data_IF_950395894089
#
_entry.id   IF_950395894089
#
_cell.length_a   1.000
_cell.length_b   1.000
_cell.length_c   1.000
_cell.angle_alpha   90.00
_cell.angle_beta   90.00
_cell.angle_gamma   90.00
#
_symmetry.space_group_name_H-M   'P 1'
#
loop_
_entity.id
_entity.type
_entity.pdbx_description
1 polymer ?
2 non-polymer ?
3 non-polymer ?
4 water ?
#
# COMPACT_ATOMS: atom_id res chain seq x y z
N UNK A 1 -1.39 6.75 -17.06
CA UNK A 1 -2.78 6.85 -16.50
C UNK A 1 -3.55 8.05 -17.02
N UNK A 2 -4.76 7.82 -17.54
CA UNK A 2 -5.66 8.87 -18.03
C UNK A 2 -7.01 8.69 -17.38
N UNK A 3 -7.86 9.68 -17.50
CA UNK A 3 -9.23 9.56 -17.03
C UNK A 3 -9.96 8.44 -17.80
N UNK A 4 -10.69 7.60 -17.04
CA UNK A 4 -11.48 6.52 -17.61
C UNK A 4 -12.90 7.04 -17.57
N UNK A 5 -13.36 7.51 -18.72
CA UNK A 5 -14.64 8.20 -18.80
C UNK A 5 -15.89 7.36 -18.66
N UNK A 6 -15.95 6.19 -19.26
CA UNK A 6 -17.18 5.43 -19.31
C UNK A 6 -17.02 4.21 -18.39
N UNK A 7 -18.13 3.64 -17.97
CA UNK A 7 -18.11 2.42 -17.19
C UNK A 7 -17.35 1.31 -17.89
N UNK A 8 -17.55 1.15 -19.21
CA UNK A 8 -16.79 0.18 -19.99
C UNK A 8 -15.28 0.47 -20.02
N UNK A 9 -14.89 1.74 -20.07
CA UNK A 9 -13.47 2.08 -20.03
C UNK A 9 -12.89 1.57 -18.73
N UNK A 10 -13.64 1.67 -17.65
CA UNK A 10 -13.10 1.34 -16.32
C UNK A 10 -12.94 -0.17 -16.19
N UNK A 11 -13.99 -0.90 -16.56
CA UNK A 11 -13.99 -2.37 -16.63
C UNK A 11 -12.82 -2.85 -17.49
N UNK A 12 -12.64 -2.24 -18.66
CA UNK A 12 -11.53 -2.60 -19.53
C UNK A 12 -10.15 -2.36 -18.87
N UNK A 13 -10.02 -1.25 -18.14
CA UNK A 13 -8.76 -0.93 -17.48
C UNK A 13 -8.44 -1.97 -16.38
N UNK A 14 -9.47 -2.39 -15.66
CA UNK A 14 -9.31 -3.39 -14.62
C UNK A 14 -8.85 -4.72 -15.24
N UNK A 15 -9.52 -5.12 -16.31
CA UNK A 15 -9.25 -6.37 -16.96
C UNK A 15 -7.84 -6.40 -17.56
N UNK A 16 -7.31 -5.22 -17.88
CA UNK A 16 -5.97 -5.07 -18.44
C UNK A 16 -4.91 -4.85 -17.39
N UNK A 17 -5.23 -5.05 -16.12
CA UNK A 17 -4.19 -4.92 -15.11
C UNK A 17 -3.78 -3.54 -14.69
N UNK A 18 -4.52 -2.49 -15.04
CA UNK A 18 -4.20 -1.15 -14.56
C UNK A 18 -4.64 -0.91 -13.09
N UNK A 19 -3.82 -0.21 -12.33
CA UNK A 19 -4.20 0.21 -11.00
C UNK A 19 -5.10 1.46 -11.07
N UNK A 20 -6.25 1.41 -10.43
CA UNK A 20 -7.27 2.44 -10.49
C UNK A 20 -7.14 3.49 -9.36
N UNK A 21 -7.41 4.74 -9.68
CA UNK A 21 -7.48 5.81 -8.69
C UNK A 21 -8.85 6.49 -8.78
N UNK A 22 -9.46 6.68 -7.62
CA UNK A 22 -10.73 7.39 -7.45
C UNK A 22 -10.46 8.80 -6.93
N UNK A 23 -10.99 9.79 -7.68
CA UNK A 23 -10.99 11.19 -7.28
C UNK A 23 -12.43 11.67 -7.07
N UNK A 24 -12.72 12.07 -5.85
CA UNK A 24 -14.06 12.45 -5.48
C UNK A 24 -14.11 13.88 -5.06
N UNK A 25 -15.02 14.60 -5.71
CA UNK A 25 -15.27 16.02 -5.39
C UNK A 25 -16.56 16.13 -4.58
N UNK A 26 -16.39 16.24 -3.26
CA UNK A 26 -17.48 16.13 -2.29
C UNK A 26 -18.63 17.13 -2.48
N UNK A 27 -18.32 18.32 -2.95
CA UNK A 27 -19.33 19.33 -3.16
C UNK A 27 -20.26 18.98 -4.35
N UNK A 28 -19.83 18.05 -5.21
CA UNK A 28 -20.64 17.60 -6.30
C UNK A 28 -21.31 16.29 -5.97
N UNK A 29 -21.32 15.96 -4.70
CA UNK A 29 -21.87 14.72 -4.21
C UNK A 29 -22.96 15.02 -3.19
N UNK A 30 -23.95 14.15 -3.10
CA UNK A 30 -25.05 14.42 -2.20
C UNK A 30 -24.91 13.55 -0.98
N UNK A 31 -25.16 14.14 0.18
CA UNK A 31 -25.11 13.43 1.45
C UNK A 31 -26.14 13.95 2.45
N UNK A 32 -26.45 13.10 3.44
CA UNK A 32 -27.42 13.38 4.51
C UNK A 32 -26.89 14.48 5.43
N UNK A 34 -23.86 17.63 6.09
CA UNK A 34 -23.05 18.50 5.24
C UNK A 34 -21.63 18.02 5.20
N UNK A 35 -21.02 18.05 4.02
CA UNK A 35 -19.61 17.75 3.88
C UNK A 35 -18.89 18.97 3.38
N UNK A 36 -17.79 19.33 4.05
CA UNK A 36 -16.99 20.47 3.61
C UNK A 36 -16.35 20.17 2.27
N UNK A 37 -16.25 21.21 1.45
CA UNK A 37 -15.75 21.13 0.11
C UNK A 37 -14.31 20.58 0.14
N UNK A 38 -14.12 19.47 -0.54
CA UNK A 38 -12.84 18.78 -0.50
C UNK A 38 -12.76 17.90 -1.72
N UNK A 39 -11.55 17.69 -2.18
CA UNK A 39 -11.28 16.68 -3.16
C UNK A 39 -10.57 15.57 -2.45
N UNK A 40 -11.00 14.34 -2.68
CA UNK A 40 -10.40 13.19 -2.05
C UNK A 40 -9.96 12.22 -3.13
N UNK A 41 -8.69 11.83 -3.08
CA UNK A 41 -8.12 10.89 -4.02
C UNK A 41 -7.72 9.64 -3.24
N UNK A 42 -8.06 8.48 -3.79
CA UNK A 42 -7.71 7.20 -3.15
C UNK A 42 -7.35 6.22 -4.24
N UNK A 43 -6.26 5.48 -4.05
CA UNK A 43 -5.92 4.39 -4.95
C UNK A 43 -5.81 3.07 -4.17
N UNK A 44 -6.85 2.24 -4.22
CA UNK A 44 -6.79 0.93 -3.59
C UNK A 44 -5.92 -0.02 -4.35
N UNK A 45 -5.31 -0.99 -3.67
CA UNK A 45 -4.48 -1.97 -4.37
C UNK A 45 -5.28 -3.14 -4.97
N UNK A 46 -6.61 -3.16 -4.71
CA UNK A 46 -7.54 -4.19 -5.18
C UNK A 46 -8.89 -3.59 -5.59
N UNK A 47 -9.51 -4.18 -6.61
CA UNK A 47 -10.76 -3.67 -7.18
C UNK A 47 -11.41 -4.86 -7.88
N UNK A 49 -14.82 -6.22 -10.52
CA UNK A 49 -15.96 -6.01 -11.38
C UNK A 49 -16.91 -7.16 -11.13
N UNK A 50 -18.12 -6.85 -10.69
CA UNK A 50 -19.13 -7.84 -10.35
C UNK A 50 -20.11 -7.92 -11.51
N UNK A 51 -20.23 -9.11 -12.09
CA UNK A 51 -21.07 -9.32 -13.27
C UNK A 51 -20.40 -8.46 -14.31
N UNK A 52 -21.17 -7.82 -15.17
CA UNK A 52 -20.62 -6.73 -15.95
C UNK A 52 -21.33 -5.44 -15.54
N UNK A 53 -21.79 -5.39 -14.28
CA UNK A 53 -22.72 -4.35 -13.87
C UNK A 53 -22.26 -3.41 -12.77
N UNK A 54 -21.24 -3.81 -12.00
CA UNK A 54 -20.77 -3.05 -10.84
C UNK A 54 -19.27 -3.14 -10.71
N UNK A 55 -18.65 -2.04 -10.31
CA UNK A 55 -17.25 -1.99 -9.89
C UNK A 55 -17.21 -1.66 -8.42
N UNK A 56 -16.43 -2.41 -7.65
CA UNK A 56 -16.33 -2.17 -6.24
C UNK A 56 -14.92 -2.20 -5.75
N UNK A 57 -14.67 -1.44 -4.70
CA UNK A 57 -13.35 -1.39 -4.07
C UNK A 57 -13.52 -0.82 -2.71
N UNK A 58 -12.50 -0.93 -1.89
CA UNK A 58 -12.56 -0.34 -0.53
C UNK A 58 -11.20 0.09 -0.03
N UNK A 59 -11.20 0.90 1.02
CA UNK A 59 -9.95 1.42 1.61
C UNK A 59 -10.19 1.58 3.10
N UNK A 60 -9.32 1.00 3.89
CA UNK A 60 -9.34 1.13 5.34
C UNK A 60 -8.27 2.16 5.68
N UNK A 61 -8.73 3.35 6.06
CA UNK A 61 -7.84 4.43 6.31
C UNK A 61 -7.68 4.77 7.80
N UNK A 62 -6.44 4.65 8.31
CA UNK A 62 -6.18 4.97 9.71
C UNK A 62 -6.10 6.49 9.91
N UNK A 63 -6.68 6.97 11.00
CA UNK A 63 -6.72 8.42 11.28
C UNK A 63 -6.80 8.68 12.79
N UNK A 64 -6.31 9.87 13.18
CA UNK A 64 -6.62 10.46 14.46
C UNK A 64 -7.53 11.69 14.28
N UNK A 65 -7.97 11.98 13.06
CA UNK A 65 -8.67 13.25 12.76
C UNK A 65 -10.15 13.15 12.67
N UNK A 66 -10.70 11.95 12.87
CA UNK A 66 -12.10 11.81 12.55
C UNK A 66 -12.97 12.64 13.52
N UNK A 67 -13.90 13.45 12.95
CA UNK A 67 -14.80 14.27 13.78
C UNK A 67 -15.48 13.52 14.93
N UNK A 68 -15.94 12.30 14.66
CA UNK A 68 -16.69 11.50 15.63
C UNK A 68 -15.90 11.20 16.90
N UNK A 69 -14.55 11.22 16.83
CA UNK A 69 -13.69 11.10 18.00
C UNK A 69 -12.25 11.63 17.75
N UNK A 70 -12.14 12.96 17.59
CA UNK A 70 -10.87 13.59 17.25
C UNK A 70 -9.84 13.13 18.25
N UNK A 71 -8.69 12.71 17.74
CA UNK A 71 -7.54 12.38 18.56
C UNK A 71 -7.49 10.94 18.99
N UNK A 72 -8.57 10.18 18.72
CA UNK A 72 -8.60 8.77 19.03
C UNK A 72 -8.22 7.92 17.81
N UNK A 73 -7.43 6.83 18.02
CA UNK A 73 -7.12 5.99 16.86
C UNK A 73 -8.36 5.29 16.25
N UNK A 75 -10.31 3.79 12.31
CA UNK A 75 -10.22 3.49 10.85
C UNK A 75 -11.46 4.07 10.24
N UNK A 76 -11.27 4.84 9.16
CA UNK A 76 -12.34 5.22 8.28
C UNK A 76 -12.31 4.23 7.16
N UNK A 77 -13.25 3.32 7.18
CA UNK A 77 -13.41 2.35 6.13
C UNK A 77 -14.42 2.86 5.07
N UNK A 78 -13.93 3.03 3.85
CA UNK A 78 -14.75 3.49 2.74
C UNK A 78 -14.95 2.37 1.74
N UNK A 79 -16.22 2.10 1.42
CA UNK A 79 -16.63 1.16 0.39
C UNK A 79 -17.16 1.93 -0.85
N UNK A 80 -16.52 1.71 -1.98
CA UNK A 80 -16.79 2.43 -3.22
C UNK A 80 -17.56 1.48 -4.12
N UNK A 81 -18.66 1.97 -4.68
CA UNK A 81 -19.46 1.18 -5.63
C UNK A 81 -19.86 2.08 -6.78
N UNK A 82 -19.75 1.54 -7.97
CA UNK A 82 -20.08 2.26 -9.20
C UNK A 82 -20.86 1.31 -10.05
N UNK A 83 -22.05 1.74 -10.48
CA UNK A 83 -22.83 0.85 -11.33
C UNK A 83 -22.68 1.21 -12.80
N UNK A 84 -23.17 0.32 -13.66
CA UNK A 84 -23.05 0.53 -15.11
C UNK A 84 -23.80 1.76 -15.64
N UNK A 85 -24.73 2.31 -14.88
CA UNK A 85 -25.40 3.56 -15.27
C UNK A 85 -24.60 4.81 -14.89
N UNK A 86 -23.48 4.66 -14.20
CA UNK A 86 -22.67 5.80 -13.77
C UNK A 86 -22.97 6.31 -12.38
N UNK A 87 -23.86 5.62 -11.65
CA UNK A 87 -24.24 6.05 -10.29
C UNK A 87 -23.21 5.48 -9.29
N UNK A 88 -22.58 6.36 -8.53
CA UNK A 88 -21.53 5.98 -7.62
C UNK A 88 -21.98 6.27 -6.19
N UNK A 89 -21.58 5.41 -5.27
CA UNK A 89 -21.72 5.70 -3.85
C UNK A 89 -20.46 5.38 -3.08
N UNK A 90 -20.26 6.13 -2.00
CA UNK A 90 -19.17 5.87 -1.07
C UNK A 90 -19.81 5.79 0.29
N UNK A 91 -19.65 4.65 0.92
CA UNK A 91 -20.10 4.48 2.25
C UNK A 91 -18.90 4.36 3.19
N UNK A 92 -18.80 5.28 4.13
CA UNK A 92 -17.70 5.30 5.09
C UNK A 92 -18.19 4.87 6.45
N UNK A 93 -17.55 3.86 7.02
CA UNK A 93 -17.88 3.33 8.32
C UNK A 93 -16.71 3.62 9.25
N UNK A 94 -17.01 4.25 10.38
CA UNK A 94 -15.95 4.66 11.27
C UNK A 94 -15.84 3.64 12.39
N UNK A 95 -14.62 3.12 12.59
CA UNK A 95 -14.33 2.04 13.54
C UNK A 95 -13.22 2.42 14.52
N UNK A 96 -13.40 2.08 15.79
CA UNK A 96 -12.34 2.22 16.79
C UNK A 96 -11.22 1.27 16.36
N UNK A 97 -10.00 1.78 16.25
CA UNK A 97 -8.90 0.98 15.69
C UNK A 97 -8.50 -0.13 16.63
N UNK A 98 -8.63 0.13 17.93
CA UNK A 98 -8.26 -0.86 18.94
C UNK A 98 -9.30 -1.97 19.06
N UNK A 99 -10.56 -1.58 19.18
CA UNK A 99 -11.64 -2.53 19.45
C UNK A 99 -12.45 -2.96 18.25
N UNK A 100 -12.43 -2.17 17.18
CA UNK A 100 -13.31 -2.39 16.01
C UNK A 100 -14.80 -2.09 16.23
N UNK A 101 -15.14 -1.45 17.35
CA UNK A 101 -16.51 -1.03 17.58
C UNK A 101 -16.84 0.05 16.54
N UNK A 102 -18.05 -0.02 15.97
CA UNK A 102 -18.53 0.94 14.98
C UNK A 102 -18.94 2.24 15.69
N UNK A 103 -18.38 3.37 15.28
CA UNK A 103 -18.71 4.66 15.87
C UNK A 103 -19.74 5.44 15.07
N UNK A 104 -19.91 5.08 13.81
CA UNK A 104 -20.81 5.83 12.97
C UNK A 104 -20.57 5.48 11.52
N UNK A 105 -21.43 5.97 10.68
CA UNK A 105 -21.28 5.77 9.24
C UNK A 105 -21.94 6.89 8.53
N UNK A 106 -21.46 7.16 7.33
CA UNK A 106 -22.10 8.13 6.48
C UNK A 106 -21.87 7.76 5.03
N UNK A 107 -22.72 8.29 4.17
CA UNK A 107 -22.71 7.93 2.77
C UNK A 107 -22.83 9.12 1.85
N UNK A 109 -23.38 10.08 -2.45
CA UNK A 109 -23.75 9.58 -3.77
C UNK A 109 -23.35 10.58 -4.82
N UNK A 110 -22.79 10.08 -5.91
CA UNK A 110 -22.23 10.87 -6.99
C UNK A 110 -22.52 10.27 -8.33
N UNK A 111 -22.23 11.03 -9.36
CA UNK A 111 -22.29 10.53 -10.71
C UNK A 111 -20.86 10.45 -11.29
N UNK A 112 -20.61 9.37 -12.03
CA UNK A 112 -19.36 9.19 -12.73
C UNK A 112 -19.15 10.34 -13.71
N UNK A 113 -17.95 10.92 -13.71
CA UNK A 113 -17.64 12.01 -14.61
C UNK A 113 -17.97 13.36 -14.03
N UNK A 114 -18.85 13.41 -13.04
CA UNK A 114 -19.21 14.63 -12.36
C UNK A 114 -18.54 14.88 -10.99
N UNK A 115 -19.08 14.33 -9.90
CA UNK A 115 -18.39 14.27 -8.60
C UNK A 115 -17.44 13.08 -8.40
N UNK A 116 -17.61 12.00 -9.16
CA UNK A 116 -16.80 10.78 -9.01
C UNK A 116 -16.00 10.51 -10.30
N UNK A 117 -14.69 10.64 -10.22
CA UNK A 117 -13.84 10.45 -11.37
C UNK A 117 -12.89 9.33 -11.12
N UNK A 118 -12.53 8.65 -12.19
CA UNK A 118 -11.76 7.46 -12.10
C UNK A 118 -10.64 7.54 -13.13
N UNK A 119 -9.44 7.16 -12.70
CA UNK A 119 -8.20 7.21 -13.53
C UNK A 119 -7.42 5.91 -13.51
N UNK A 120 -6.73 5.63 -14.61
CA UNK A 120 -6.00 4.36 -14.73
C UNK A 120 -5.20 4.26 -16.00
N UNK B 1 11.03 3.15 -14.39
CA UNK B 1 11.94 2.55 -13.34
C UNK B 1 13.06 1.71 -13.93
N UNK B 2 14.29 2.00 -13.52
CA UNK B 2 15.48 1.27 -13.95
C UNK B 2 16.28 0.86 -12.75
N UNK B 3 17.24 -0.04 -12.95
CA UNK B 3 18.13 -0.45 -11.90
C UNK B 3 18.95 0.77 -11.41
N UNK B 4 19.09 0.89 -10.09
CA UNK B 4 19.85 1.98 -9.49
C UNK B 4 21.11 1.33 -9.05
N UNK B 5 22.16 1.50 -9.85
CA UNK B 5 23.42 0.73 -9.65
C UNK B 5 24.25 1.13 -8.46
N UNK B 6 24.37 2.41 -8.17
CA UNK B 6 25.27 2.88 -7.16
C UNK B 6 24.45 3.41 -5.98
N UNK B 7 25.09 3.48 -4.82
CA UNK B 7 24.50 4.12 -3.67
C UNK B 7 24.06 5.55 -3.98
N UNK B 8 24.88 6.34 -4.69
CA UNK B 8 24.48 7.71 -5.03
C UNK B 8 23.27 7.70 -5.96
N UNK B 9 23.18 6.75 -6.88
CA UNK B 9 22.04 6.68 -7.75
C UNK B 9 20.75 6.51 -6.89
N UNK B 10 20.84 5.71 -5.85
CA UNK B 10 19.69 5.39 -5.02
C UNK B 10 19.25 6.61 -4.21
N UNK B 11 20.21 7.26 -3.57
CA UNK B 11 20.01 8.49 -2.82
C UNK B 11 19.36 9.55 -3.73
N UNK B 12 19.92 9.71 -4.94
CA UNK B 12 19.35 10.64 -5.91
C UNK B 12 17.89 10.31 -6.30
N UNK B 13 17.57 9.03 -6.48
CA UNK B 13 16.22 8.62 -6.83
C UNK B 13 15.22 8.92 -5.69
N UNK B 14 15.65 8.72 -4.45
CA UNK B 14 14.81 9.02 -3.29
C UNK B 14 14.52 10.54 -3.18
N UNK B 15 15.57 11.34 -3.33
CA UNK B 15 15.51 12.80 -3.24
C UNK B 15 14.62 13.33 -4.34
N UNK B 16 14.54 12.60 -5.45
CA UNK B 16 13.69 13.00 -6.60
C UNK B 16 12.29 12.42 -6.56
N UNK B 17 11.88 11.81 -5.47
CA UNK B 17 10.50 11.36 -5.36
C UNK B 17 10.16 10.04 -5.99
N UNK B 18 11.13 9.26 -6.41
CA UNK B 18 10.85 7.97 -7.04
C UNK B 18 10.56 6.90 -5.99
N UNK B 19 9.61 6.03 -6.28
CA UNK B 19 9.31 4.92 -5.40
C UNK B 19 10.31 3.79 -5.66
N UNK B 20 10.94 3.32 -4.60
CA UNK B 20 12.01 2.33 -4.68
C UNK B 20 11.48 0.89 -4.54
N UNK B 21 12.03 -0.02 -5.33
CA UNK B 21 11.80 -1.44 -5.20
C UNK B 21 13.11 -2.19 -4.89
N UNK B 22 13.08 -2.99 -3.85
CA UNK B 22 14.15 -3.93 -3.51
C UNK B 22 13.89 -5.32 -4.09
N UNK B 23 14.91 -5.86 -4.78
CA UNK B 23 14.91 -7.24 -5.26
C UNK B 23 16.12 -8.01 -4.69
N UNK B 24 15.81 -9.07 -3.95
CA UNK B 24 16.82 -9.80 -3.20
C UNK B 24 16.89 -11.23 -3.66
N UNK B 25 18.09 -11.65 -4.01
CA UNK B 25 18.38 -13.01 -4.45
C UNK B 25 19.08 -13.72 -3.30
N UNK B 26 18.29 -14.47 -2.54
CA UNK B 26 18.73 -15.11 -1.30
C UNK B 26 19.91 -16.04 -1.38
N UNK B 27 20.09 -16.70 -2.52
CA UNK B 27 21.23 -17.60 -2.69
C UNK B 27 22.56 -16.80 -2.82
N UNK B 28 22.46 -15.52 -3.16
CA UNK B 28 23.62 -14.67 -3.21
C UNK B 28 23.83 -13.88 -1.93
N UNK B 29 23.07 -14.19 -0.88
CA UNK B 29 23.19 -13.53 0.40
C UNK B 29 23.63 -14.56 1.41
N UNK B 30 24.21 -14.08 2.50
CA UNK B 30 24.71 -14.97 3.52
C UNK B 30 23.82 -14.90 4.71
N UNK B 31 23.53 -16.05 5.30
CA UNK B 31 22.75 -16.13 6.53
C UNK B 31 23.22 -17.24 7.46
N UNK B 32 22.81 -17.15 8.73
CA UNK B 32 23.09 -18.14 9.77
C UNK B 32 22.27 -19.40 9.53
N UNK B 34 20.06 -21.79 6.82
CA UNK B 34 19.90 -21.97 5.37
C UNK B 34 18.60 -21.33 4.89
N UNK B 35 18.69 -20.55 3.81
CA UNK B 35 17.51 -19.99 3.14
C UNK B 35 17.40 -20.69 1.81
N UNK B 36 16.21 -21.20 1.49
CA UNK B 36 16.00 -21.80 0.17
C UNK B 36 16.08 -20.73 -0.91
N UNK B 37 16.64 -21.11 -2.04
CA UNK B 37 16.88 -20.21 -3.14
C UNK B 37 15.56 -19.57 -3.63
N UNK B 38 15.50 -18.25 -3.58
CA UNK B 38 14.30 -17.51 -3.86
C UNK B 38 14.71 -16.14 -4.23
N UNK B 39 13.85 -15.49 -4.99
CA UNK B 39 14.00 -14.10 -5.27
C UNK B 39 12.84 -13.42 -4.62
N UNK B 40 13.10 -12.31 -3.93
CA UNK B 40 12.07 -11.62 -3.18
C UNK B 40 12.09 -10.19 -3.59
N UNK B 41 10.92 -9.71 -4.00
CA UNK B 41 10.74 -8.32 -4.39
C UNK B 41 9.77 -7.63 -3.42
N UNK B 42 10.14 -6.43 -2.96
CA UNK B 42 9.34 -5.64 -2.02
C UNK B 42 9.45 -4.17 -2.43
N UNK B 43 8.32 -3.48 -2.52
CA UNK B 43 8.31 -2.05 -2.70
C UNK B 43 7.57 -1.36 -1.52
N UNK B 44 8.34 -0.89 -0.52
CA UNK B 44 7.75 -0.09 0.58
C UNK B 44 7.26 1.26 0.12
N UNK B 45 6.24 1.79 0.78
CA UNK B 45 5.75 3.14 0.43
C UNK B 45 6.55 4.29 1.04
N UNK B 46 7.54 3.93 1.88
CA UNK B 46 8.38 4.87 2.62
C UNK B 46 9.83 4.40 2.65
N UNK B 47 10.75 5.35 2.64
CA UNK B 47 12.17 5.02 2.64
C UNK B 47 12.90 6.29 3.15
N UNK B 49 16.91 8.25 3.75
CA UNK B 49 18.34 8.37 3.64
C UNK B 49 18.84 9.02 4.92
N UNK B 50 19.73 8.33 5.60
CA UNK B 50 20.31 8.75 6.87
C UNK B 50 21.71 9.28 6.61
N UNK B 51 21.85 10.59 6.75
CA UNK B 51 23.14 11.28 6.74
C UNK B 51 23.98 11.13 5.49
N UNK B 52 23.37 10.82 4.35
CA UNK B 52 24.13 10.46 3.12
C UNK B 52 25.05 9.21 3.25
N UNK B 53 24.87 8.42 4.31
CA UNK B 53 25.64 7.19 4.52
C UNK B 53 24.84 5.88 4.53
N UNK B 54 23.51 5.99 4.71
CA UNK B 54 22.66 4.84 4.87
C UNK B 54 21.30 5.09 4.24
N UNK B 55 20.77 4.06 3.57
CA UNK B 55 19.36 4.00 3.14
C UNK B 55 18.64 2.93 3.94
N UNK B 56 17.48 3.29 4.49
CA UNK B 56 16.67 2.37 5.28
C UNK B 56 15.22 2.35 4.87
N UNK B 57 14.60 1.19 5.03
CA UNK B 57 13.18 1.03 4.77
C UNK B 57 12.72 -0.19 5.55
N UNK B 58 11.42 -0.34 5.69
CA UNK B 58 10.88 -1.57 6.26
C UNK B 58 9.57 -1.95 5.66
N UNK B 59 9.16 -3.18 5.96
CA UNK B 59 7.88 -3.72 5.45
C UNK B 59 7.39 -4.73 6.46
N UNK B 60 6.15 -4.56 6.85
CA UNK B 60 5.49 -5.47 7.77
C UNK B 60 4.57 -6.32 6.90
N UNK B 61 4.93 -7.59 6.78
CA UNK B 61 4.23 -8.46 5.87
C UNK B 61 3.38 -9.52 6.57
N UNK B 62 2.07 -9.49 6.34
CA UNK B 62 1.19 -10.45 6.97
C UNK B 62 1.25 -11.79 6.28
N UNK B 63 1.30 -12.87 7.04
CA UNK B 63 1.38 -14.21 6.48
C UNK B 63 0.74 -15.26 7.39
N UNK B 64 0.34 -16.37 6.77
CA UNK B 64 0.02 -17.60 7.46
C UNK B 64 1.05 -18.68 7.13
N UNK B 65 2.08 -18.34 6.36
CA UNK B 65 3.03 -19.32 5.83
C UNK B 65 4.36 -19.38 6.52
N UNK B 66 4.51 -18.67 7.63
CA UNK B 66 5.83 -18.60 8.22
C UNK B 66 6.22 -19.95 8.88
N UNK B 67 7.42 -20.47 8.52
CA UNK B 67 7.92 -21.74 9.07
C UNK B 67 7.81 -21.83 10.59
N UNK B 68 8.11 -20.74 11.30
CA UNK B 68 8.10 -20.77 12.76
C UNK B 68 6.72 -21.12 13.35
N UNK B 69 5.63 -20.83 12.62
CA UNK B 69 4.29 -21.25 13.04
C UNK B 69 3.33 -21.27 11.87
N UNK B 70 3.48 -22.27 10.99
CA UNK B 70 2.64 -22.38 9.80
C UNK B 70 1.20 -22.40 10.21
N UNK B 71 0.40 -21.63 9.48
CA UNK B 71 -1.04 -21.57 9.68
C UNK B 71 -1.50 -20.56 10.69
N UNK B 72 -0.59 -20.01 11.47
CA UNK B 72 -0.93 -19.01 12.47
C UNK B 72 -0.74 -17.60 11.88
N UNK B 73 -1.66 -16.65 12.23
CA UNK B 73 -1.47 -15.27 11.76
C UNK B 73 -0.23 -14.57 12.35
N UNK B 75 3.17 -11.54 11.40
CA UNK B 75 3.77 -10.52 10.57
C UNK B 75 5.23 -10.85 10.49
N UNK B 76 5.72 -10.87 9.27
CA UNK B 76 7.11 -10.90 9.01
C UNK B 76 7.55 -9.48 8.79
N UNK B 77 8.21 -8.91 9.79
CA UNK B 77 8.71 -7.55 9.72
C UNK B 77 10.16 -7.54 9.24
N UNK B 78 10.39 -6.95 8.07
CA UNK B 78 11.71 -6.85 7.49
C UNK B 78 12.21 -5.44 7.52
N UNK B 79 13.40 -5.26 8.09
CA UNK B 79 14.14 -4.00 8.08
C UNK B 79 15.29 -4.08 7.09
N UNK B 80 15.28 -3.16 6.13
CA UNK B 80 16.27 -3.11 5.04
C UNK B 80 17.22 -1.97 5.34
N UNK B 81 18.51 -2.27 5.25
CA UNK B 81 19.55 -1.31 5.51
C UNK B 81 20.63 -1.48 4.45
N UNK B 82 21.06 -0.37 3.87
CA UNK B 82 22.09 -0.38 2.85
C UNK B 82 23.04 0.74 3.18
N UNK B 83 24.32 0.45 3.31
CA UNK B 83 25.27 1.53 3.57
C UNK B 83 25.96 2.07 2.32
N UNK B 84 26.69 3.17 2.47
CA UNK B 84 27.37 3.79 1.32
C UNK B 84 28.44 2.90 0.67
N UNK B 85 28.93 1.89 1.38
CA UNK B 85 29.90 0.97 0.83
C UNK B 85 29.27 -0.16 -0.02
N UNK B 86 27.95 -0.21 -0.14
CA UNK B 86 27.27 -1.29 -0.84
C UNK B 86 26.89 -2.49 0.00
N UNK B 87 27.11 -2.45 1.32
CA UNK B 87 26.78 -3.57 2.22
C UNK B 87 25.33 -3.50 2.68
N UNK B 88 24.58 -4.55 2.41
CA UNK B 88 23.15 -4.55 2.65
C UNK B 88 22.82 -5.62 3.68
N UNK B 89 21.87 -5.33 4.54
CA UNK B 89 21.29 -6.34 5.42
C UNK B 89 19.78 -6.26 5.42
N UNK B 90 19.17 -7.42 5.65
CA UNK B 90 17.75 -7.53 5.86
C UNK B 90 17.61 -8.30 7.13
N UNK B 91 16.99 -7.67 8.10
CA UNK B 91 16.66 -8.33 9.31
C UNK B 91 15.15 -8.54 9.39
N UNK B 92 14.73 -9.80 9.52
CA UNK B 92 13.30 -10.11 9.57
C UNK B 92 12.96 -10.56 10.97
N UNK B 93 11.95 -9.94 11.58
CA UNK B 93 11.48 -10.27 12.91
C UNK B 93 10.06 -10.81 12.76
N UNK B 94 9.80 -11.96 13.36
CA UNK B 94 8.54 -12.64 13.19
C UNK B 94 7.72 -12.41 14.42
N UNK B 95 6.52 -11.87 14.24
CA UNK B 95 5.66 -11.43 15.31
C UNK B 95 4.28 -12.08 15.18
N UNK B 96 3.74 -12.54 16.30
CA UNK B 96 2.35 -13.02 16.36
C UNK B 96 1.45 -11.83 16.00
N UNK B 97 0.58 -12.01 15.03
CA UNK B 97 -0.21 -10.86 14.54
C UNK B 97 -1.22 -10.34 15.58
N UNK B 98 -1.77 -11.26 16.37
CA UNK B 98 -2.75 -10.94 17.40
C UNK B 98 -2.11 -10.25 18.60
N UNK B 99 -1.02 -10.82 19.11
CA UNK B 99 -0.39 -10.34 20.37
C UNK B 99 0.83 -9.46 20.19
N UNK B 100 1.51 -9.56 19.05
CA UNK B 100 2.80 -8.91 18.86
C UNK B 100 3.99 -9.53 19.60
N UNK B 101 3.81 -10.69 20.20
CA UNK B 101 4.91 -11.44 20.77
C UNK B 101 5.90 -11.82 19.65
N UNK B 102 7.18 -11.63 19.90
CA UNK B 102 8.27 -11.99 18.99
C UNK B 102 8.47 -13.50 18.98
N UNK B 103 8.40 -14.12 17.81
CA UNK B 103 8.60 -15.55 17.68
C UNK B 103 9.99 -15.94 17.25
N UNK B 104 10.73 -15.02 16.67
CA UNK B 104 12.01 -15.34 16.12
C UNK B 104 12.48 -14.22 15.25
N UNK B 105 13.72 -14.32 14.86
CA UNK B 105 14.29 -13.37 13.95
C UNK B 105 15.41 -14.00 13.21
N UNK B 106 15.69 -13.46 12.04
CA UNK B 106 16.84 -13.92 11.30
C UNK B 106 17.28 -12.82 10.38
N UNK B 107 18.52 -12.93 9.93
CA UNK B 107 19.17 -11.87 9.18
C UNK B 107 19.96 -12.38 7.99
N UNK B 109 22.73 -10.96 4.84
CA UNK B 109 23.65 -9.94 4.40
C UNK B 109 24.02 -10.14 2.97
N UNK B 110 24.04 -9.04 2.22
CA UNK B 110 24.27 -9.08 0.76
C UNK B 110 25.02 -7.85 0.37
N UNK B 111 25.41 -7.82 -0.90
CA UNK B 111 26.04 -6.67 -1.47
C UNK B 111 25.18 -6.13 -2.56
N UNK B 112 25.14 -4.81 -2.63
CA UNK B 112 24.43 -4.09 -3.66
C UNK B 112 24.96 -4.51 -5.00
N UNK B 113 24.06 -4.77 -5.95
CA UNK B 113 24.45 -5.12 -7.30
C UNK B 113 24.63 -6.61 -7.45
N UNK B 114 24.86 -7.31 -6.33
CA UNK B 114 25.04 -8.74 -6.32
C UNK B 114 23.82 -9.60 -5.89
N UNK B 115 23.61 -9.80 -4.58
CA UNK B 115 22.39 -10.35 -4.01
C UNK B 115 21.28 -9.32 -3.76
N UNK B 116 21.65 -8.04 -3.65
CA UNK B 116 20.69 -6.97 -3.30
C UNK B 116 20.62 -5.91 -4.41
N UNK B 117 19.48 -5.82 -5.07
CA UNK B 117 19.33 -4.89 -6.18
C UNK B 117 18.21 -3.97 -5.89
N UNK B 118 18.32 -2.77 -6.43
CA UNK B 118 17.39 -1.72 -6.13
C UNK B 118 16.99 -1.05 -7.48
N UNK B 119 15.68 -0.78 -7.60
CA UNK B 119 15.05 -0.22 -8.81
C UNK B 119 14.20 0.99 -8.48
N UNK B 120 14.16 1.96 -9.40
CA UNK B 120 13.40 3.18 -9.18
C UNK B 120 13.29 4.02 -10.45
N UNK C 1 3.41 -1.12 -18.18
CA UNK C 1 2.92 -2.48 -17.80
C UNK C 1 2.14 -3.17 -18.91
N UNK C 2 2.53 -4.41 -19.25
CA UNK C 2 1.83 -5.21 -20.25
C UNK C 2 1.50 -6.56 -19.64
N UNK C 3 0.70 -7.34 -20.35
CA UNK C 3 0.43 -8.72 -19.95
C UNK C 3 1.72 -9.56 -20.00
N UNK C 4 1.94 -10.37 -18.97
CA UNK C 4 3.13 -11.21 -18.87
C UNK C 4 2.62 -12.59 -19.19
N UNK C 5 2.79 -12.97 -20.47
CA UNK C 5 2.13 -14.17 -20.98
C UNK C 5 2.65 -15.49 -20.45
N UNK C 6 3.96 -15.62 -20.31
CA UNK C 6 4.55 -16.89 -19.90
C UNK C 6 5.09 -16.79 -18.48
N UNK C 7 5.27 -17.94 -17.84
CA UNK C 7 5.92 -18.01 -16.56
C UNK C 7 7.30 -17.34 -16.55
N UNK C 8 8.12 -17.56 -17.59
CA UNK C 8 9.41 -16.91 -17.70
C UNK C 8 9.28 -15.39 -17.78
N UNK C 9 8.31 -14.88 -18.54
CA UNK C 9 8.07 -13.45 -18.60
C UNK C 9 7.81 -12.90 -17.19
N UNK C 10 7.07 -13.63 -16.38
CA UNK C 10 6.68 -13.15 -15.05
C UNK C 10 7.93 -13.12 -14.15
N UNK C 11 8.71 -14.19 -14.20
CA UNK C 11 9.90 -14.28 -13.38
C UNK C 11 10.90 -13.17 -13.78
N UNK C 12 11.11 -12.99 -15.09
CA UNK C 12 11.93 -11.90 -15.58
C UNK C 12 11.46 -10.50 -15.13
N UNK C 13 10.15 -10.28 -15.07
CA UNK C 13 9.61 -9.00 -14.63
C UNK C 13 9.84 -8.77 -13.14
N UNK C 14 9.66 -9.80 -12.35
CA UNK C 14 9.98 -9.68 -10.93
C UNK C 14 11.47 -9.35 -10.73
N UNK C 15 12.33 -10.06 -11.45
CA UNK C 15 13.78 -9.95 -11.26
C UNK C 15 14.31 -8.59 -11.65
N UNK C 16 13.61 -7.94 -12.58
CA UNK C 16 13.84 -6.54 -12.98
C UNK C 16 13.10 -5.49 -12.16
N UNK C 17 12.57 -5.82 -11.00
CA UNK C 17 11.98 -4.82 -10.14
C UNK C 17 10.58 -4.32 -10.49
N UNK C 18 9.89 -4.93 -11.45
CA UNK C 18 8.52 -4.48 -11.78
C UNK C 18 7.47 -4.89 -10.74
N UNK C 19 6.52 -4.00 -10.50
CA UNK C 19 5.43 -4.33 -9.59
C UNK C 19 4.40 -5.15 -10.38
N UNK C 20 4.02 -6.27 -9.81
CA UNK C 20 3.10 -7.24 -10.44
C UNK C 20 1.60 -7.05 -10.10
N UNK C 21 0.71 -7.20 -11.09
CA UNK C 21 -0.72 -7.18 -10.85
C UNK C 21 -1.34 -8.52 -11.32
N UNK C 22 -2.13 -9.10 -10.43
CA UNK C 22 -2.94 -10.31 -10.71
C UNK C 22 -4.38 -9.96 -11.02
N UNK C 23 -4.87 -10.49 -12.15
CA UNK C 23 -6.24 -10.27 -12.56
C UNK C 23 -6.90 -11.65 -12.73
N UNK C 24 -7.94 -11.87 -11.95
CA UNK C 24 -8.54 -13.16 -11.86
C UNK C 24 -9.96 -13.09 -12.37
N UNK C 25 -10.29 -13.98 -13.29
CA UNK C 25 -11.65 -14.11 -13.84
C UNK C 25 -12.22 -15.36 -13.27
N UNK C 26 -12.97 -15.18 -12.20
CA UNK C 26 -13.53 -16.27 -11.40
C UNK C 26 -14.34 -17.29 -12.16
N UNK C 27 -15.06 -16.87 -13.19
CA UNK C 27 -15.89 -17.78 -13.95
C UNK C 27 -15.05 -18.72 -14.81
N UNK C 28 -13.78 -18.38 -15.04
CA UNK C 28 -12.86 -19.27 -15.71
C UNK C 28 -12.00 -20.05 -14.74
N UNK C 29 -12.36 -20.03 -13.46
CA UNK C 29 -11.63 -20.78 -12.45
C UNK C 29 -12.55 -21.81 -11.81
N UNK C 30 -11.95 -22.84 -11.26
CA UNK C 30 -12.76 -23.91 -10.71
C UNK C 30 -12.71 -23.77 -9.24
N UNK C 31 -13.87 -23.92 -8.61
CA UNK C 31 -14.01 -23.85 -7.17
C UNK C 31 -14.94 -24.91 -6.62
N UNK C 32 -14.81 -25.11 -5.32
CA UNK C 32 -15.50 -26.16 -4.57
C UNK C 32 -16.97 -25.76 -4.48
N UNK C 34 -19.53 -22.82 -6.05
CA UNK C 34 -19.47 -21.94 -7.20
C UNK C 34 -19.41 -20.48 -6.73
N UNK C 35 -18.59 -19.70 -7.41
CA UNK C 35 -18.37 -18.28 -7.07
C UNK C 35 -19.04 -17.46 -8.15
N UNK C 36 -19.67 -16.36 -7.77
CA UNK C 36 -20.34 -15.50 -8.74
C UNK C 36 -19.34 -14.81 -9.63
N UNK C 37 -19.75 -14.66 -10.88
CA UNK C 37 -18.92 -14.12 -11.92
C UNK C 37 -18.42 -12.72 -11.50
N UNK C 38 -17.11 -12.59 -11.44
CA UNK C 38 -16.47 -11.36 -11.08
C UNK C 38 -15.07 -11.40 -11.63
N UNK C 39 -14.54 -10.23 -11.84
CA UNK C 39 -13.17 -10.07 -12.17
C UNK C 39 -12.55 -9.42 -10.96
N UNK C 40 -11.41 -9.92 -10.51
CA UNK C 40 -10.71 -9.42 -9.32
C UNK C 40 -9.27 -9.11 -9.68
N UNK C 41 -8.87 -7.89 -9.35
CA UNK C 41 -7.54 -7.39 -9.59
C UNK C 41 -6.92 -7.03 -8.26
N UNK C 42 -5.67 -7.48 -8.07
CA UNK C 42 -4.90 -7.24 -6.86
C UNK C 42 -3.45 -6.98 -7.23
N UNK C 43 -2.88 -5.90 -6.70
CA UNK C 43 -1.44 -5.64 -6.79
C UNK C 43 -0.77 -5.70 -5.41
N UNK C 44 -0.11 -6.78 -5.10
CA UNK C 44 0.65 -6.84 -3.82
C UNK C 44 1.93 -6.04 -3.90
N UNK C 45 2.41 -5.52 -2.77
CA UNK C 45 3.65 -4.77 -2.79
C UNK C 45 4.89 -5.67 -2.69
N UNK C 46 4.67 -6.99 -2.57
CA UNK C 46 5.71 -7.98 -2.47
C UNK C 46 5.35 -9.24 -3.25
N UNK C 47 6.35 -9.92 -3.76
CA UNK C 47 6.17 -11.14 -4.51
C UNK C 47 7.50 -11.93 -4.41
N UNK C 49 9.81 -15.41 -6.06
CA UNK C 49 10.00 -16.53 -6.99
C UNK C 49 10.76 -17.59 -6.22
N UNK C 50 10.18 -18.78 -6.10
CA UNK C 50 10.76 -19.86 -5.30
C UNK C 50 11.40 -20.88 -6.24
N UNK C 51 12.71 -21.05 -6.09
CA UNK C 51 13.46 -21.90 -7.01
C UNK C 51 13.32 -21.20 -8.34
N UNK C 52 13.21 -21.93 -9.43
CA UNK C 52 12.79 -21.30 -10.67
C UNK C 52 11.42 -21.86 -11.05
N UNK C 53 10.67 -22.32 -10.05
CA UNK C 53 9.50 -23.16 -10.31
C UNK C 53 8.14 -22.63 -9.85
N UNK C 54 8.13 -21.64 -8.94
CA UNK C 54 6.88 -21.09 -8.35
C UNK C 54 6.97 -19.61 -8.12
N UNK C 55 5.88 -18.89 -8.36
CA UNK C 55 5.75 -17.47 -7.99
C UNK C 55 4.65 -17.40 -6.93
N UNK C 56 4.90 -16.65 -5.86
CA UNK C 56 3.96 -16.55 -4.76
C UNK C 56 3.83 -15.12 -4.26
N UNK C 57 2.66 -14.80 -3.76
CA UNK C 57 2.40 -13.50 -3.22
C UNK C 57 1.14 -13.62 -2.41
N UNK C 58 0.90 -12.62 -1.59
CA UNK C 58 -0.34 -12.61 -0.82
C UNK C 58 -0.91 -11.24 -0.57
N UNK C 59 -2.15 -11.20 -0.12
CA UNK C 59 -2.81 -9.93 0.20
C UNK C 59 -3.76 -10.12 1.33
N UNK C 60 -3.65 -9.28 2.32
CA UNK C 60 -4.56 -9.26 3.45
C UNK C 60 -5.52 -8.10 3.23
N UNK C 61 -6.77 -8.42 2.90
CA UNK C 61 -7.74 -7.43 2.49
C UNK C 61 -8.84 -7.22 3.55
N UNK C 62 -8.92 -6.03 4.12
CA UNK C 62 -9.93 -5.74 5.14
C UNK C 62 -11.29 -5.51 4.49
N UNK C 63 -12.34 -6.06 5.08
CA UNK C 63 -13.68 -5.94 4.53
C UNK C 63 -14.74 -5.98 5.64
N UNK C 64 -15.87 -5.36 5.35
CA UNK C 64 -17.09 -5.58 6.12
C UNK C 64 -18.11 -6.35 5.26
N UNK C 65 -17.73 -6.77 4.06
CA UNK C 65 -18.69 -7.25 3.07
C UNK C 65 -18.58 -8.76 2.83
N UNK C 66 -17.87 -9.47 3.71
CA UNK C 66 -17.68 -10.90 3.49
C UNK C 66 -18.96 -11.71 3.82
N UNK C 67 -19.40 -12.56 2.85
CA UNK C 67 -20.60 -13.38 3.04
C UNK C 67 -20.65 -14.14 4.37
N UNK C 68 -19.51 -14.71 4.80
CA UNK C 68 -19.46 -15.50 6.02
C UNK C 68 -19.88 -14.71 7.26
N UNK C 69 -19.71 -13.38 7.26
CA UNK C 69 -20.17 -12.52 8.36
C UNK C 69 -20.32 -11.05 7.91
N UNK C 70 -21.32 -10.81 7.06
CA UNK C 70 -21.60 -9.49 6.51
C UNK C 70 -21.77 -8.46 7.64
N UNK C 71 -21.06 -7.35 7.52
CA UNK C 71 -21.09 -6.26 8.49
C UNK C 71 -20.07 -6.37 9.61
N UNK C 72 -19.41 -7.52 9.72
CA UNK C 72 -18.39 -7.68 10.77
C UNK C 72 -16.98 -7.40 10.23
N UNK C 73 -16.12 -6.70 11.00
CA UNK C 73 -14.73 -6.51 10.54
C UNK C 73 -13.92 -7.81 10.35
N UNK C 75 -10.63 -9.90 7.77
CA UNK C 75 -9.56 -9.89 6.76
C UNK C 75 -9.78 -11.08 5.87
N UNK C 76 -9.88 -10.82 4.58
CA UNK C 76 -9.82 -11.86 3.55
C UNK C 76 -8.37 -11.98 3.14
N UNK C 77 -7.71 -13.03 3.62
CA UNK C 77 -6.32 -13.25 3.30
C UNK C 77 -6.23 -14.19 2.08
N UNK C 78 -5.65 -13.69 1.02
CA UNK C 78 -5.53 -14.45 -0.23
C UNK C 78 -4.05 -14.74 -0.51
N UNK C 79 -3.75 -16.01 -0.70
CA UNK C 79 -2.43 -16.52 -1.02
C UNK C 79 -2.45 -16.97 -2.49
N UNK C 80 -1.63 -16.32 -3.31
CA UNK C 80 -1.54 -16.60 -4.72
C UNK C 80 -0.33 -17.49 -4.96
N UNK C 81 -0.51 -18.51 -5.79
CA UNK C 81 0.55 -19.44 -6.18
C UNK C 81 0.43 -19.78 -7.67
N UNK C 82 1.55 -19.73 -8.37
CA UNK C 82 1.57 -20.00 -9.81
C UNK C 82 2.77 -20.85 -10.08
N UNK C 83 2.60 -21.99 -10.72
CA UNK C 83 3.76 -22.84 -10.97
C UNK C 83 4.28 -22.68 -12.39
N UNK C 84 5.44 -23.25 -12.65
CA UNK C 84 6.08 -23.14 -13.99
C UNK C 84 5.29 -23.77 -15.13
N UNK C 85 4.35 -24.67 -14.82
CA UNK C 85 3.47 -25.22 -15.86
C UNK C 85 2.23 -24.36 -16.13
N UNK C 86 2.10 -23.23 -15.45
CA UNK C 86 0.96 -22.31 -15.69
C UNK C 86 -0.24 -22.60 -14.81
N UNK C 87 -0.11 -23.53 -13.86
CA UNK C 87 -1.20 -23.85 -12.92
C UNK C 87 -1.20 -22.88 -11.74
N UNK C 88 -2.34 -22.22 -11.54
CA UNK C 88 -2.47 -21.17 -10.55
C UNK C 88 -3.50 -21.56 -9.50
N UNK C 89 -3.24 -21.16 -8.25
CA UNK C 89 -4.27 -21.25 -7.21
C UNK C 89 -4.32 -20.00 -6.36
N UNK C 90 -5.53 -19.71 -5.88
CA UNK C 90 -5.74 -18.65 -4.90
C UNK C 90 -6.46 -19.32 -3.75
N UNK C 91 -5.82 -19.30 -2.59
CA UNK C 91 -6.47 -19.73 -1.38
C UNK C 91 -6.78 -18.53 -0.50
N UNK C 92 -8.04 -18.36 -0.14
CA UNK C 92 -8.48 -17.23 0.66
C UNK C 92 -8.92 -17.73 2.03
N UNK C 93 -8.39 -17.14 3.08
CA UNK C 93 -8.72 -17.51 4.45
C UNK C 93 -9.36 -16.30 5.09
N UNK C 94 -10.53 -16.50 5.68
CA UNK C 94 -11.29 -15.43 6.23
C UNK C 94 -11.05 -15.42 7.73
N UNK C 95 -10.65 -14.26 8.23
CA UNK C 95 -10.21 -14.09 9.63
C UNK C 95 -10.96 -12.94 10.26
N UNK C 96 -11.40 -13.14 11.50
CA UNK C 96 -11.96 -12.05 12.30
C UNK C 96 -10.86 -11.01 12.52
N UNK C 97 -11.15 -9.75 12.23
CA UNK C 97 -10.12 -8.71 12.24
C UNK C 97 -9.62 -8.38 13.67
N UNK C 98 -10.51 -8.44 14.66
CA UNK C 98 -10.10 -8.15 16.04
C UNK C 98 -9.39 -9.34 16.67
N UNK C 99 -9.96 -10.55 16.56
CA UNK C 99 -9.39 -11.74 17.20
C UNK C 99 -8.41 -12.57 16.38
N UNK C 100 -8.47 -12.48 15.05
CA UNK C 100 -7.73 -13.38 14.12
C UNK C 100 -8.22 -14.83 14.03
N UNK C 101 -9.37 -15.14 14.61
CA UNK C 101 -9.92 -16.49 14.51
C UNK C 101 -10.33 -16.74 13.06
N UNK C 102 -10.06 -17.94 12.57
CA UNK C 102 -10.40 -18.35 11.21
C UNK C 102 -11.91 -18.62 11.09
N UNK C 103 -12.57 -17.95 10.18
CA UNK C 103 -14.01 -18.18 9.96
C UNK C 103 -14.29 -19.14 8.83
N UNK C 104 -13.32 -19.37 7.95
CA UNK C 104 -13.55 -20.22 6.80
C UNK C 104 -12.44 -20.01 5.82
N UNK C 105 -12.43 -20.84 4.81
CA UNK C 105 -11.45 -20.73 3.75
C UNK C 105 -11.98 -21.37 2.53
N UNK C 106 -11.49 -20.92 1.39
CA UNK C 106 -11.87 -21.55 0.15
C UNK C 106 -10.78 -21.33 -0.88
N UNK C 107 -10.86 -22.08 -1.95
CA UNK C 107 -9.78 -22.09 -2.93
C UNK C 107 -10.30 -22.11 -4.35
N UNK C 109 -8.84 -22.58 -8.49
CA UNK C 109 -7.77 -23.05 -9.30
C UNK C 109 -7.98 -22.59 -10.71
N UNK C 110 -6.92 -22.09 -11.32
CA UNK C 110 -6.96 -21.48 -12.66
C UNK C 110 -5.71 -21.75 -13.46
N UNK C 111 -5.75 -21.40 -14.73
CA UNK C 111 -4.63 -21.55 -15.59
C UNK C 111 -4.17 -20.17 -16.02
N UNK C 112 -2.86 -20.00 -16.06
CA UNK C 112 -2.24 -18.78 -16.50
C UNK C 112 -2.65 -18.47 -17.92
N UNK C 113 -3.07 -17.24 -18.17
CA UNK C 113 -3.47 -16.82 -19.49
C UNK C 113 -4.92 -17.10 -19.78
N UNK C 114 -5.56 -17.91 -18.95
CA UNK C 114 -6.96 -18.17 -19.09
C UNK C 114 -7.82 -17.47 -18.02
N UNK C 115 -8.01 -18.08 -16.85
CA UNK C 115 -8.63 -17.43 -15.72
C UNK C 115 -7.71 -16.55 -14.86
N UNK C 116 -6.41 -16.75 -14.97
CA UNK C 116 -5.41 -16.09 -14.09
C UNK C 116 -4.48 -15.34 -15.01
N UNK C 117 -4.49 -14.01 -14.93
CA UNK C 117 -3.64 -13.19 -15.76
C UNK C 117 -2.75 -12.31 -14.92
N UNK C 118 -1.58 -12.01 -15.46
CA UNK C 118 -0.54 -11.32 -14.71
C UNK C 118 0.01 -10.20 -15.60
N UNK C 119 0.09 -9.01 -15.01
CA UNK C 119 0.57 -7.78 -15.66
C UNK C 119 1.73 -7.14 -14.89
N UNK C 120 2.67 -6.56 -15.64
CA UNK C 120 3.87 -5.94 -15.06
C UNK C 120 4.66 -5.10 -16.07
N UNK D 1 6.33 11.13 -13.42
CA UNK D 1 6.31 11.98 -12.18
C UNK D 1 7.43 13.02 -12.17
N UNK D 2 7.07 14.27 -11.90
CA UNK D 2 8.04 15.37 -11.77
C UNK D 2 7.77 16.13 -10.47
N UNK D 3 8.68 17.02 -10.10
CA UNK D 3 8.50 17.87 -8.95
C UNK D 3 7.30 18.79 -9.19
N UNK D 4 6.46 18.95 -8.18
CA UNK D 4 5.29 19.80 -8.26
C UNK D 4 5.67 21.04 -7.45
N UNK D 5 6.06 22.09 -8.17
CA UNK D 5 6.70 23.23 -7.55
C UNK D 5 5.77 24.12 -6.77
N UNK D 6 4.57 24.36 -7.28
CA UNK D 6 3.65 25.28 -6.61
C UNK D 6 2.50 24.54 -6.00
N UNK D 7 1.86 25.15 -5.00
CA UNK D 7 0.61 24.64 -4.47
C UNK D 7 -0.47 24.32 -5.55
N UNK D 8 -0.57 25.14 -6.59
CA UNK D 8 -1.53 24.91 -7.64
C UNK D 8 -1.15 23.67 -8.45
N UNK D 9 0.15 23.49 -8.68
CA UNK D 9 0.61 22.31 -9.37
C UNK D 9 0.20 21.04 -8.60
N UNK D 10 0.28 21.09 -7.27
CA UNK D 10 -0.05 19.95 -6.46
C UNK D 10 -1.56 19.62 -6.45
N UNK D 11 -2.40 20.63 -6.28
CA UNK D 11 -3.85 20.52 -6.39
C UNK D 11 -4.28 19.97 -7.76
N UNK D 12 -3.65 20.47 -8.81
CA UNK D 12 -3.95 20.00 -10.16
C UNK D 12 -3.57 18.51 -10.34
N UNK D 13 -2.42 18.12 -9.84
CA UNK D 13 -1.96 16.72 -9.92
C UNK D 13 -2.90 15.77 -9.15
N UNK D 14 -3.34 16.19 -7.99
CA UNK D 14 -4.38 15.43 -7.27
C UNK D 14 -5.70 15.27 -8.07
N UNK D 15 -6.18 16.38 -8.62
CA UNK D 15 -7.44 16.43 -9.34
C UNK D 15 -7.40 15.58 -10.59
N UNK D 16 -6.19 15.40 -11.15
CA UNK D 16 -5.96 14.54 -12.31
C UNK D 16 -5.61 13.08 -11.95
N UNK D 17 -5.79 12.66 -10.72
CA UNK D 17 -5.60 11.27 -10.38
C UNK D 17 -4.17 10.83 -10.19
N UNK D 18 -3.23 11.74 -10.06
CA UNK D 18 -1.83 11.34 -9.84
C UNK D 18 -1.55 10.94 -8.41
N UNK D 19 -0.76 9.90 -8.24
CA UNK D 19 -0.34 9.51 -6.90
C UNK D 19 0.80 10.43 -6.45
N UNK D 20 0.64 11.02 -5.28
CA UNK D 20 1.59 12.01 -4.75
C UNK D 20 2.69 11.41 -3.84
N UNK D 21 3.90 11.93 -3.96
CA UNK D 21 5.00 11.52 -3.07
C UNK D 21 5.56 12.76 -2.36
N UNK D 22 5.70 12.66 -1.03
CA UNK D 22 6.34 13.69 -0.18
C UNK D 22 7.79 13.30 0.14
N UNK D 23 8.71 14.24 -0.11
CA UNK D 23 10.12 14.11 0.22
C UNK D 23 10.50 15.26 1.14
N UNK D 24 10.96 14.90 2.32
CA UNK D 24 11.20 15.83 3.39
C UNK D 24 12.68 15.74 3.75
N UNK D 25 13.31 16.90 3.75
CA UNK D 25 14.70 17.06 4.17
C UNK D 25 14.68 17.72 5.50
N UNK D 26 14.86 16.89 6.53
CA UNK D 26 14.72 17.27 7.93
C UNK D 26 15.62 18.38 8.40
N UNK D 27 16.80 18.47 7.83
CA UNK D 27 17.76 19.49 8.23
C UNK D 27 17.32 20.87 7.73
N UNK D 28 16.41 20.91 6.74
CA UNK D 28 15.81 22.13 6.32
C UNK D 28 14.45 22.38 6.97
N UNK D 29 14.09 21.60 7.96
CA UNK D 29 12.85 21.85 8.68
C UNK D 29 13.11 22.22 10.13
N UNK D 30 12.19 22.95 10.74
CA UNK D 30 12.36 23.40 12.10
C UNK D 30 11.65 22.42 13.00
N UNK D 31 12.30 22.06 14.09
CA UNK D 31 11.71 21.17 15.09
C UNK D 31 12.03 21.60 16.51
N UNK D 32 11.26 21.07 17.45
CA UNK D 32 11.31 21.44 18.86
C UNK D 32 12.58 20.86 19.49
N UNK D 34 16.07 18.83 17.92
CA UNK D 34 16.67 18.63 16.62
C UNK D 34 16.63 17.16 16.22
N UNK D 35 16.29 16.91 14.96
CA UNK D 35 16.32 15.55 14.42
C UNK D 35 17.57 15.45 13.59
N UNK D 36 18.12 14.25 13.55
CA UNK D 36 19.32 14.02 12.75
C UNK D 36 19.02 14.11 11.28
N UNK D 37 19.99 14.64 10.57
CA UNK D 37 19.87 14.92 9.16
C UNK D 37 19.47 13.64 8.39
N UNK D 38 18.34 13.70 7.71
CA UNK D 38 17.80 12.56 7.01
C UNK D 38 16.84 13.10 5.97
N UNK D 39 16.63 12.29 4.96
CA UNK D 39 15.71 12.58 3.90
C UNK D 39 14.67 11.49 4.05
N UNK D 40 13.40 11.88 4.08
CA UNK D 40 12.32 10.95 4.25
C UNK D 40 11.34 11.09 3.08
N UNK D 41 11.07 9.97 2.43
CA UNK D 41 10.16 9.87 1.34
C UNK D 41 8.98 9.01 1.78
N UNK D 42 7.79 9.47 1.44
CA UNK D 42 6.53 8.77 1.75
C UNK D 42 5.51 8.99 0.63
N UNK D 43 4.90 7.93 0.14
CA UNK D 43 3.80 8.01 -0.84
C UNK D 43 2.55 7.40 -0.23
N UNK D 44 1.63 8.22 0.30
CA UNK D 44 0.36 7.71 0.79
C UNK D 44 -0.58 7.32 -0.37
N UNK D 45 -1.47 6.37 -0.13
CA UNK D 45 -2.35 5.95 -1.19
C UNK D 45 -3.58 6.83 -1.28
N UNK D 46 -3.68 7.79 -0.35
CA UNK D 46 -4.79 8.75 -0.28
C UNK D 46 -4.30 10.16 0.06
N UNK D 47 -5.01 11.16 -0.43
CA UNK D 47 -4.67 12.55 -0.25
C UNK D 47 -5.94 13.38 -0.47
N UNK D 49 -7.62 17.55 -0.79
CA UNK D 49 -7.47 18.99 -0.91
C UNK D 49 -8.69 19.53 -0.22
N UNK D 50 -8.46 20.37 0.77
CA UNK D 50 -9.53 20.94 1.57
C UNK D 50 -9.73 22.37 1.14
N UNK D 51 -10.93 22.68 0.67
CA UNK D 51 -11.23 24.01 0.15
C UNK D 51 -10.34 24.12 -1.05
N UNK D 52 -9.81 25.30 -1.33
CA UNK D 52 -8.71 25.38 -2.28
C UNK D 52 -7.47 25.85 -1.52
N UNK D 53 -7.42 25.54 -0.23
CA UNK D 53 -6.46 26.17 0.66
C UNK D 53 -5.48 25.22 1.39
N UNK D 54 -5.80 23.93 1.50
CA UNK D 54 -4.93 22.98 2.18
C UNK D 54 -4.85 21.62 1.50
N UNK D 55 -3.68 21.00 1.55
CA UNK D 55 -3.52 19.61 1.12
C UNK D 55 -3.13 18.78 2.32
N UNK D 56 -3.76 17.62 2.49
CA UNK D 56 -3.55 16.81 3.67
C UNK D 56 -3.44 15.33 3.29
N UNK D 57 -2.63 14.62 4.05
CA UNK D 57 -2.44 13.16 3.84
C UNK D 57 -1.81 12.64 5.08
N UNK D 58 -1.81 11.32 5.22
CA UNK D 58 -1.23 10.70 6.42
C UNK D 58 -0.70 9.33 6.13
N UNK D 59 0.14 8.86 7.04
CA UNK D 59 0.74 7.53 6.89
C UNK D 59 0.95 6.93 8.27
N UNK D 60 0.48 5.71 8.44
CA UNK D 60 0.72 4.95 9.63
C UNK D 60 1.82 3.96 9.35
N UNK D 61 2.99 4.21 9.91
CA UNK D 61 4.15 3.45 9.60
C UNK D 61 4.59 2.50 10.76
N UNK D 62 4.53 1.19 10.56
CA UNK D 62 4.91 0.21 11.63
C UNK D 62 6.42 0.18 11.77
N UNK D 63 6.90 0.13 13.01
CA UNK D 63 8.36 0.13 13.27
C UNK D 63 8.72 -0.58 14.59
N UNK D 64 9.91 -1.14 14.65
CA UNK D 64 10.54 -1.55 15.90
C UNK D 64 11.69 -0.61 16.29
N UNK D 65 11.92 0.44 15.52
CA UNK D 65 13.17 1.20 15.58
C UNK D 65 12.95 2.60 16.15
N UNK D 66 11.76 2.84 16.72
CA UNK D 66 11.48 4.17 17.22
C UNK D 66 12.26 4.44 18.52
N UNK D 67 12.96 5.61 18.57
CA UNK D 67 13.78 6.00 19.75
C UNK D 67 13.01 5.90 21.09
N UNK D 68 11.74 6.28 21.08
CA UNK D 68 10.94 6.31 22.29
C UNK D 68 10.79 4.93 22.94
N UNK D 69 10.83 3.86 22.14
CA UNK D 69 10.84 2.48 22.69
C UNK D 69 11.42 1.49 21.70
N UNK D 70 12.74 1.56 21.52
CA UNK D 70 13.44 0.69 20.57
C UNK D 70 13.12 -0.75 20.87
N UNK D 71 12.82 -1.50 19.81
CA UNK D 71 12.56 -2.92 19.88
C UNK D 71 11.10 -3.25 20.13
N UNK D 72 10.29 -2.25 20.51
CA UNK D 72 8.87 -2.50 20.77
C UNK D 72 8.00 -2.24 19.52
N UNK D 73 6.97 -3.08 19.26
CA UNK D 73 6.10 -2.77 18.13
C UNK D 73 5.33 -1.47 18.29
N UNK D 75 3.54 2.21 15.98
CA UNK D 75 3.17 2.90 14.75
C UNK D 75 3.63 4.32 14.93
N UNK D 76 4.37 4.78 13.94
CA UNK D 76 4.67 6.19 13.76
C UNK D 76 3.64 6.72 12.79
N UNK D 77 2.64 7.41 13.34
CA UNK D 77 1.63 8.04 12.54
C UNK D 77 2.01 9.46 12.21
N UNK D 78 2.18 9.72 10.93
CA UNK D 78 2.48 11.06 10.45
C UNK D 78 1.30 11.66 9.71
N UNK D 79 0.92 12.87 10.11
CA UNK D 79 -0.07 13.70 9.44
C UNK D 79 0.68 14.84 8.74
N UNK D 80 0.48 14.96 7.42
CA UNK D 80 1.11 15.94 6.57
C UNK D 80 0.07 17.00 6.20
N UNK D 81 0.48 18.25 6.33
CA UNK D 81 -0.37 19.36 5.98
C UNK D 81 0.41 20.40 5.23
N UNK D 82 -0.20 20.99 4.21
CA UNK D 82 0.48 21.95 3.36
C UNK D 82 -0.54 23.01 3.00
N UNK D 83 -0.28 24.26 3.30
CA UNK D 83 -1.29 25.29 2.99
C UNK D 83 -0.93 26.01 1.68
N UNK D 84 -1.85 26.86 1.22
CA UNK D 84 -1.68 27.57 -0.06
C UNK D 84 -0.53 28.60 -0.07
N UNK D 85 -0.05 28.97 1.10
CA UNK D 85 1.11 29.85 1.17
C UNK D 85 2.43 29.08 1.09
N UNK D 86 2.38 27.76 1.05
CA UNK D 86 3.61 26.93 0.96
C UNK D 86 4.16 26.50 2.31
N UNK D 87 3.45 26.80 3.40
CA UNK D 87 3.82 26.35 4.75
C UNK D 87 3.37 24.90 4.97
N UNK D 88 4.34 24.06 5.32
CA UNK D 88 4.10 22.64 5.53
C UNK D 88 4.37 22.24 6.97
N UNK D 89 3.54 21.34 7.50
CA UNK D 89 3.88 20.69 8.75
C UNK D 89 3.69 19.17 8.70
N UNK D 90 4.50 18.50 9.52
CA UNK D 90 4.40 17.05 9.69
C UNK D 90 4.31 16.82 11.19
N UNK D 91 3.20 16.28 11.60
CA UNK D 91 3.05 15.89 12.96
C UNK D 91 3.09 14.39 13.06
N UNK D 92 4.06 13.87 13.83
CA UNK D 92 4.18 12.43 14.04
C UNK D 92 3.73 12.05 15.44
N UNK D 93 2.83 11.12 15.54
CA UNK D 93 2.35 10.59 16.80
C UNK D 93 2.77 9.13 16.90
N UNK D 94 3.42 8.78 18.02
CA UNK D 94 3.97 7.48 18.21
C UNK D 94 2.99 6.70 19.11
N UNK D 95 2.55 5.55 18.61
CA UNK D 95 1.50 4.70 19.22
C UNK D 95 2.01 3.27 19.40
N UNK D 96 1.77 2.71 20.58
CA UNK D 96 2.00 1.29 20.85
C UNK D 96 1.12 0.51 19.89
N UNK D 97 1.71 -0.44 19.16
CA UNK D 97 0.99 -1.12 18.08
C UNK D 97 -0.08 -2.08 18.62
N UNK D 98 0.17 -2.73 19.76
CA UNK D 98 -0.83 -3.65 20.33
C UNK D 98 -1.95 -2.89 21.03
N UNK D 99 -1.62 -1.90 21.87
CA UNK D 99 -2.63 -1.20 22.66
C UNK D 99 -3.18 0.11 22.08
N UNK D 100 -2.43 0.75 21.19
CA UNK D 100 -2.75 2.12 20.69
C UNK D 100 -2.53 3.28 21.64
N UNK D 101 -1.90 3.04 22.80
CA UNK D 101 -1.59 4.14 23.71
C UNK D 101 -0.53 5.05 23.06
N UNK D 102 -0.72 6.34 23.22
CA UNK D 102 0.20 7.33 22.73
C UNK D 102 1.45 7.35 23.56
N UNK D 103 2.61 7.24 22.92
CA UNK D 103 3.89 7.36 23.63
C UNK D 103 4.55 8.71 23.50
N UNK D 104 4.16 9.50 22.50
CA UNK D 104 4.79 10.78 22.31
C UNK D 104 4.37 11.30 20.96
N UNK D 105 4.77 12.54 20.73
CA UNK D 105 4.52 13.18 19.47
C UNK D 105 5.49 14.29 19.28
N UNK D 106 5.70 14.66 18.04
CA UNK D 106 6.56 15.76 17.74
C UNK D 106 6.20 16.26 16.38
N UNK D 107 6.64 17.48 16.10
CA UNK D 107 6.22 18.17 14.90
C UNK D 107 7.38 18.86 14.21
N UNK D 109 8.18 21.70 11.00
CA UNK D 109 7.60 22.70 10.11
C UNK D 109 8.60 23.04 9.00
N UNK D 110 8.11 23.20 7.78
CA UNK D 110 8.93 23.34 6.57
C UNK D 110 8.25 24.20 5.54
N UNK D 111 8.99 24.50 4.49
CA UNK D 111 8.46 25.33 3.44
C UNK D 111 8.51 24.51 2.15
N UNK D 112 7.42 24.57 1.40
CA UNK D 112 7.31 23.92 0.11
C UNK D 112 8.46 24.36 -0.77
N UNK D 113 9.14 23.42 -1.40
CA UNK D 113 10.24 23.78 -2.27
C UNK D 113 11.57 23.91 -1.56
N UNK D 114 11.53 24.03 -0.24
CA UNK D 114 12.73 24.12 0.55
C UNK D 114 13.11 22.84 1.30
N UNK D 115 12.54 22.61 2.49
CA UNK D 115 12.60 21.30 3.14
C UNK D 115 11.55 20.28 2.72
N UNK D 116 10.47 20.74 2.09
CA UNK D 116 9.27 19.87 1.85
C UNK D 116 9.01 19.88 0.36
N UNK D 117 9.21 18.72 -0.28
CA UNK D 117 9.03 18.64 -1.72
C UNK D 117 8.00 17.61 -2.08
N UNK D 118 7.35 17.86 -3.22
CA UNK D 118 6.19 17.08 -3.57
C UNK D 118 6.34 16.71 -5.05
N UNK D 119 6.11 15.44 -5.34
CA UNK D 119 6.30 14.84 -6.67
C UNK D 119 5.03 14.10 -7.10
N UNK D 120 4.74 14.15 -8.39
CA UNK D 120 3.58 13.46 -8.95
C UNK D 120 3.56 13.46 -10.46
#
# INVERSE_FOLDING_TARGET
AVELNTFQNIVDAIAEGKRITFVINLKKCTSEXPLNSAIVSVTPNAVXVIGDSRVTASDRHFTLDDPLARGTPXFDYSKFNLDSEGDASIKTTVLNASSYERLGSYQXNCKLGDGFKVFG
AVELNTFQNIVDAIAEGKRITFVINLKKCTSEXPLNSAIVSVTPNAVXVIGDSRVTASDRHFTLDDPLARGTPXFDYSKFNLDSEGDASIKTTVLNASSYERLGSYQXNCKLGDGFKVFG
AVELNTFQNIVDAIAEGKRITFVINLKKCTSEXPLNSAIVSVTPNAVXVIGDSRVTASDRHFTLDDPLARGTPXFDYSKFNLDSEGDASIKTTVLNASSYERLGSYQXNCKLGDGFKVFG
AVELNTFQNIVDAIAEGKRITFVINLKKCTSEXPLNSAIVSVTPNAVXVIGDSRVTASDRHFTLDDPLARGTPXFDYSKFNLDSEGDASIKTTVLNASSYERLGSYQXNCKLGDGFKVFG
#
